data_IF_593773943220
#
_entry.id   IF_593773943220
#
_cell.length_a   1.000
_cell.length_b   1.000
_cell.length_c   1.000
_cell.angle_alpha   90.00
_cell.angle_beta   90.00
_cell.angle_gamma   90.00
#
_symmetry.space_group_name_H-M   'P 1'
#
loop_
_entity.id
_entity.type
_entity.pdbx_description
1 polymer ?
#
# COMPACT_ATOMS: atom_id res chain seq x y z
N UNK A 1 -10.77 -17.44 22.20
CA UNK A 1 -10.39 -15.96 21.61
C UNK A 1 -9.33 -16.24 20.04
N UNK A 2 -10.03 -16.22 19.34
CA UNK A 2 -9.11 -16.34 17.93
C UNK A 2 -8.20 -14.82 17.86
N UNK A 3 -6.79 -15.28 18.08
CA UNK A 3 -6.22 -13.92 17.67
C UNK A 3 -6.03 -13.67 16.48
N UNK A 4 -6.93 -12.42 16.10
CA UNK A 4 -7.08 -11.87 14.56
C UNK A 4 -5.74 -11.71 14.39
N UNK A 5 -5.37 -11.88 13.36
CA UNK A 5 -3.56 -11.41 13.47
C UNK A 5 -4.08 -10.00 12.31
N UNK A 6 -3.64 -9.00 12.87
CA UNK A 6 -3.72 -7.57 11.85
C UNK A 6 -2.57 -7.56 11.32
N UNK A 7 -3.23 -7.27 9.90
CA UNK A 7 -1.84 -6.76 8.72
C UNK A 7 -1.68 -5.54 8.29
N UNK A 8 -0.41 -5.18 9.03
CA UNK A 8 0.15 -3.66 8.53
C UNK A 8 0.81 -3.05 7.76
N UNK A 9 0.64 -2.41 6.67
CA UNK A 9 1.70 -1.74 5.77
C UNK A 9 1.71 -0.24 5.79
N UNK A 10 3.31 -0.46 5.80
CA UNK A 10 4.08 1.29 6.63
C UNK A 10 4.90 1.84 5.66
N UNK A 11 4.75 2.96 5.02
CA UNK A 11 4.95 3.49 3.44
C UNK A 11 6.23 4.74 4.25
N UNK A 12 7.34 4.39 3.80
CA UNK A 12 8.05 5.09 4.68
C UNK A 12 8.21 6.77 3.19
N UNK A 13 8.80 7.96 3.77
CA UNK A 13 8.77 9.15 2.64
C UNK A 13 9.99 8.83 1.79
N UNK A 14 9.84 9.78 0.55
CA UNK A 14 11.26 9.62 -0.25
C UNK A 14 11.18 10.40 -1.04
N UNK A 15 10.22 11.45 -1.34
CA UNK A 15 9.88 12.67 -2.30
C UNK A 15 9.80 11.76 -3.73
N UNK A 16 10.56 11.98 -4.99
CA UNK A 16 10.55 11.21 -6.04
C UNK A 16 10.85 10.08 -5.88
N UNK A 17 11.42 9.38 -4.97
CA UNK A 17 11.50 7.77 -4.57
C UNK A 17 10.09 6.94 -4.61
N UNK A 18 9.10 7.31 -3.78
CA UNK A 18 8.41 7.10 -3.29
C UNK A 18 7.25 6.26 -5.51
N UNK A 19 8.78 6.50 -6.08
CA UNK A 19 7.81 5.68 -7.34
C UNK A 19 8.18 4.42 -6.61
N UNK A 20 9.52 3.54 -6.52
CA UNK A 20 9.99 2.53 -6.33
C UNK A 20 8.99 1.87 -5.38
N UNK A 21 8.15 2.83 -4.73
CA UNK A 21 7.12 2.09 -3.58
C UNK A 21 6.37 1.53 -4.17
N UNK A 22 5.52 2.39 -5.20
CA UNK A 22 4.58 2.32 -6.21
C UNK A 22 5.06 0.72 -6.96
N UNK A 23 6.12 1.44 -7.65
CA UNK A 23 6.88 -0.51 -8.61
C UNK A 23 6.76 -1.60 -7.80
N UNK A 24 6.96 -1.48 -6.63
CA UNK A 24 7.07 -2.57 -5.37
C UNK A 24 5.58 -3.18 -5.32
N UNK A 25 4.78 -2.34 -4.75
CA UNK A 25 3.08 -2.60 -4.47
C UNK A 25 2.43 -3.28 -5.81
N UNK A 26 2.89 -2.80 -6.82
CA UNK A 26 2.07 -3.31 -8.29
C UNK A 26 2.68 -4.45 -8.48
N UNK A 27 4.03 -4.88 -8.19
CA UNK A 27 4.42 -6.27 -8.30
C UNK A 27 3.92 -6.96 -7.42
N UNK A 28 3.59 -6.45 -5.96
CA UNK A 28 3.13 -7.47 -5.26
C UNK A 28 1.52 -7.74 -5.42
N UNK A 29 0.69 -6.63 -5.63
CA UNK A 29 -0.69 -6.89 -6.09
C UNK A 29 -0.73 -8.10 -7.19
N UNK A 30 0.05 -7.85 -8.50
CA UNK A 30 0.01 -9.20 -9.56
C UNK A 30 0.27 -10.38 -9.12
N UNK A 31 1.59 -10.39 -8.16
CA UNK A 31 1.47 -11.82 -7.33
C UNK A 31 0.63 -12.22 -6.02
N UNK A 32 0.08 -11.14 -5.60
CA UNK A 32 -0.82 -11.54 -4.86
C UNK A 32 -2.45 -12.50 -5.56
N UNK A 33 -2.81 -11.56 -6.32
CA UNK A 33 -3.58 -11.63 -7.81
C UNK A 33 -4.95 -10.72 -6.93
N UNK A 34 -4.78 -9.90 -5.95
CA UNK A 34 -5.58 -8.83 -4.94
C UNK A 34 -5.30 -7.50 -4.66
N UNK A 35 -5.93 -6.15 -5.09
CA UNK A 35 -5.67 -4.76 -4.68
C UNK A 35 -4.73 -4.92 -3.37
N UNK A 36 -3.74 -3.61 -3.10
CA UNK A 36 -3.59 -4.11 -1.62
C UNK A 36 -4.17 -3.40 -0.84
N UNK A 37 -5.20 -2.36 -1.07
CA UNK A 37 -6.21 -1.83 0.04
C UNK A 37 -6.97 -3.23 0.77
N UNK A 38 -6.90 -4.16 0.18
CA UNK A 38 -7.98 -5.43 0.57
C UNK A 38 -6.78 -6.54 1.23
N UNK A 39 -6.07 -6.32 1.65
CA UNK A 39 -4.54 -6.76 1.73
C UNK A 39 -4.24 -7.01 3.11
N UNK A 40 -4.41 -5.66 3.41
CA UNK A 40 -3.97 -4.86 4.91
C UNK A 40 -4.93 -4.44 5.62
N UNK A 41 -5.07 -4.54 6.98
CA UNK A 41 -5.85 -4.27 7.74
C UNK A 41 -5.80 -2.56 8.26
N UNK A 42 -4.54 -2.25 8.06
CA UNK A 42 -3.90 -0.51 8.26
C UNK A 42 -2.90 -0.46 7.44
N UNK A 43 -3.05 1.09 6.97
CA UNK A 43 -2.55 1.48 6.06
C UNK A 43 -1.48 2.85 6.23
N UNK A 44 -0.26 3.18 6.46
CA UNK A 44 0.21 4.52 7.01
C UNK A 44 1.51 4.62 6.50
N UNK A 45 1.56 5.93 6.37
CA UNK A 45 3.08 6.33 6.16
C UNK A 45 3.55 8.04 5.94
N UNK A 46 4.47 7.99 5.81
CA UNK A 46 5.06 9.76 6.09
C UNK A 46 5.33 10.24 4.75
N UNK A 47 4.85 11.53 5.10
CA UNK A 47 5.18 12.10 3.30
C UNK A 47 5.00 11.57 2.41
N UNK A 48 5.34 11.58 1.00
CA UNK A 48 5.02 10.26 0.12
C UNK A 48 4.45 9.56 0.73
N UNK A 49 5.20 8.71 1.57
CA UNK A 49 4.35 7.09 1.60
C UNK A 49 2.86 7.55 2.47
N UNK A 50 2.84 8.37 2.90
CA UNK A 50 1.60 9.38 3.69
C UNK A 50 0.48 9.36 2.48
N UNK A 51 0.96 10.47 1.23
CA UNK A 51 0.45 10.57 0.33
C UNK A 51 -0.12 9.31 -0.65
N UNK A 52 1.02 8.26 -1.07
CA UNK A 52 0.45 7.11 -1.58
C UNK A 52 -0.39 5.95 -0.84
N UNK A 53 -0.27 6.16 1.00
CA UNK A 53 -0.82 5.82 1.27
C UNK A 53 -2.64 5.76 1.54
N UNK A 54 -2.86 6.74 1.60
CA UNK A 54 -4.11 8.09 1.37
C UNK A 54 -4.48 7.89 -0.57
N UNK A 55 -4.09 7.79 -1.32
CA UNK A 55 -4.23 7.14 -2.59
C UNK A 55 -4.77 6.00 -2.64
N UNK A 56 -4.04 4.90 -2.20
CA UNK A 56 -4.50 3.49 -2.00
C UNK A 56 -6.08 3.49 -0.98
N UNK A 57 -5.95 4.50 -0.07
CA UNK A 57 -7.33 4.22 0.38
C UNK A 57 -8.53 4.92 0.25
N UNK A 58 -7.89 5.56 -0.51
CA UNK A 58 -8.86 6.61 -1.53
C UNK A 58 -9.49 6.23 -2.65
N UNK A 59 -9.06 4.72 -3.28
CA UNK A 59 -8.73 4.47 -4.80
C UNK A 59 -8.62 4.86 -5.88
N UNK A 60 -7.84 5.99 -5.44
CA UNK A 60 -7.22 7.25 -6.83
C UNK A 60 -5.73 6.39 -6.93
N UNK A 61 -5.34 5.68 -6.72
CA UNK A 61 -4.04 5.13 -7.09
C UNK A 61 -4.62 3.84 -7.56
N UNK A 62 -4.12 3.76 -8.36
CA UNK A 62 -4.86 2.03 -9.66
C UNK A 62 -3.48 2.15 -10.29
N UNK A 63 -2.88 0.77 -9.45
CA UNK A 63 -2.01 -0.21 -9.31
C UNK A 63 -2.70 -1.36 -10.58
N UNK A 64 -2.19 -1.19 -11.72
CA UNK A 64 -2.69 -1.84 -13.07
C UNK A 64 -2.95 -2.89 -12.65
N UNK A 65 -4.09 -3.36 -13.63
CA UNK A 65 -4.90 -4.80 -13.60
C UNK A 65 -4.29 -5.91 -14.30
#
# INVERSE_FOLDING_TARGET
>A
MLLLLVKVLSLDGGGIRGLIILEILEAIEKEAGQPIKDMFDWIGGTSTGGIIALGIATGKIRQAS
#
